data_IF_614908069263
#
_entry.id   IF_614908069263
#
_cell.length_a   1.000
_cell.length_b   1.000
_cell.length_c   1.000
_cell.angle_alpha   90.00
_cell.angle_beta   90.00
_cell.angle_gamma   90.00
#
_symmetry.space_group_name_H-M   'P 1'
#
loop_
_entity.id
_entity.type
_entity.pdbx_description
1 polymer ?
#
# COMPACT_ATOMS: atom_id res chain seq x y z
N UNK A 1 15.91 -0.25 -25.61
CA UNK A 1 14.92 -0.32 -24.99
C UNK A 1 15.19 1.07 -23.35
N UNK A 2 14.52 1.59 -22.57
CA UNK A 2 15.01 2.03 -21.77
C UNK A 2 15.13 1.22 -20.09
N UNK A 3 16.20 1.51 -19.88
CA UNK A 3 15.91 0.88 -18.76
C UNK A 3 15.24 1.11 -17.32
N UNK A 4 14.23 0.46 -17.26
CA UNK A 4 13.25 0.89 -15.60
C UNK A 4 14.06 0.20 -14.91
N UNK A 5 13.68 0.44 -13.72
CA UNK A 5 14.64 0.20 -12.04
C UNK A 5 13.31 -0.94 -11.90
N UNK A 6 13.71 -1.99 -11.06
CA UNK A 6 12.45 -3.02 -10.68
C UNK A 6 12.93 -2.96 -9.47
N UNK A 7 11.32 -2.79 -8.98
CA UNK A 7 11.44 -2.82 -7.18
C UNK A 7 10.38 -3.87 -6.88
N UNK A 8 10.65 -4.62 -6.13
CA UNK A 8 9.57 -5.46 -4.78
C UNK A 8 9.62 -4.53 -3.78
N UNK A 9 8.02 -4.34 -3.61
CA UNK A 9 7.89 -3.31 -2.22
C UNK A 9 6.88 -4.28 -1.59
N UNK A 10 5.98 -4.09 0.11
CA UNK A 10 5.29 -4.79 0.67
C UNK A 10 4.89 -3.74 1.68
N UNK A 11 3.37 -3.96 1.78
CA UNK A 11 2.79 -2.76 2.62
C UNK A 11 1.65 -3.74 3.57
N UNK A 12 0.76 -3.11 4.29
CA UNK A 12 0.46 -3.69 5.37
C UNK A 12 -1.22 -3.03 4.93
N UNK A 13 -2.24 -4.11 5.23
CA UNK A 13 -3.83 -3.71 5.07
C UNK A 13 -4.35 -3.54 6.70
N UNK A 14 -4.22 -2.63 7.19
CA UNK A 14 -4.25 -2.37 8.67
C UNK A 14 -6.25 -1.95 8.70
N UNK A 15 -6.87 -2.96 9.17
CA UNK A 15 -8.26 -2.65 9.25
C UNK A 15 -8.57 -2.45 11.08
N UNK A 16 -9.56 -1.60 11.19
CA UNK A 16 -9.68 -1.08 12.85
C UNK A 16 -11.16 -0.23 12.87
N UNK A 17 -11.96 -1.15 13.54
CA UNK A 17 -13.23 -0.56 13.86
C UNK A 17 -13.99 -0.07 12.01
N UNK A 18 -14.22 -1.07 11.14
CA UNK A 18 -14.34 -0.87 10.24
C UNK A 18 -13.84 0.42 9.25
N UNK A 19 -12.54 0.86 9.46
CA UNK A 19 -11.70 1.93 9.11
C UNK A 19 -10.39 1.14 8.68
N UNK A 20 -9.76 1.46 7.28
CA UNK A 20 -8.39 1.51 7.13
C UNK A 20 -8.02 2.41 7.04
N UNK A 21 -6.43 1.77 7.34
CA UNK A 21 -5.25 3.09 7.85
C UNK A 21 -4.47 3.45 6.47
N UNK A 22 -4.72 4.89 6.50
CA UNK A 22 -4.10 5.81 4.77
C UNK A 22 -3.11 6.19 5.07
N UNK A 23 -1.90 6.10 4.28
CA UNK A 23 -0.52 7.12 4.39
C UNK A 23 -0.72 8.27 3.89
N UNK A 24 -0.08 9.51 3.74
CA UNK A 24 0.02 10.58 2.74
C UNK A 24 1.18 10.95 2.34
N UNK A 25 1.72 10.38 1.33
CA UNK A 25 3.16 11.14 0.78
C UNK A 25 3.48 12.65 1.14
N UNK A 26 4.32 13.08 0.45
CA UNK A 26 4.76 14.80 0.52
C UNK A 26 4.17 15.32 -0.53
N UNK A 27 3.75 14.53 -1.61
CA UNK A 27 3.05 14.82 -3.40
C UNK A 27 1.97 15.20 -2.51
N UNK A 28 1.27 14.73 -1.52
CA UNK A 28 -0.28 15.30 -0.92
C UNK A 28 -0.98 13.83 -1.75
N UNK A 29 -1.01 13.05 -1.89
CA UNK A 29 -1.35 11.96 -2.40
C UNK A 29 -1.33 10.69 -1.15
N UNK A 30 -2.74 10.10 -0.83
CA UNK A 30 -3.22 9.14 -0.08
C UNK A 30 -2.74 7.74 -0.70
N UNK A 31 -2.82 6.75 -0.19
CA UNK A 31 -2.24 5.71 -0.33
C UNK A 31 -2.11 4.99 1.16
N UNK A 32 -2.15 3.09 0.59
CA UNK A 32 -1.37 2.21 1.62
C UNK A 32 -0.23 2.25 2.23
N UNK A 33 -0.01 1.92 3.20
CA UNK A 33 1.40 2.17 4.07
C UNK A 33 2.13 1.07 3.49
N UNK A 34 3.41 0.99 2.80
CA UNK A 34 4.19 -0.10 2.21
C UNK A 34 5.53 0.84 1.89
N UNK A 35 6.67 0.36 1.35
CA UNK A 35 8.04 0.47 1.06
C UNK A 35 8.72 -0.67 0.37
N UNK A 36 9.97 -0.21 0.67
CA UNK A 36 10.70 -1.42 -0.44
C UNK A 36 11.37 -2.72 0.39
N UNK A 37 11.00 -3.74 -0.54
CA UNK A 37 11.50 -4.73 0.45
C UNK A 37 13.22 -4.87 0.53
N UNK A 38 13.42 -5.21 1.77
CA UNK A 38 15.19 -4.83 1.74
C UNK A 38 15.67 -6.48 1.96
N UNK A 39 17.10 -6.80 1.68
CA UNK A 39 17.97 -7.88 1.14
C UNK A 39 17.66 -8.27 2.96
N UNK A 40 17.10 -9.71 2.83
CA UNK A 40 17.03 -10.93 4.40
C UNK A 40 15.86 -10.67 4.78
N UNK A 41 15.34 -10.27 4.47
CA UNK A 41 13.37 -9.58 5.09
C UNK A 41 12.56 -10.89 3.97
N UNK A 42 11.62 -11.37 4.55
CA UNK A 42 10.64 -11.81 4.27
C UNK A 42 9.68 -10.92 3.77
N UNK A 43 8.87 -10.60 2.84
CA UNK A 43 8.05 -9.81 2.17
C UNK A 43 6.90 -9.08 3.26
N UNK A 44 6.20 -10.13 4.47
CA UNK A 44 5.49 -9.78 5.51
C UNK A 44 6.32 -9.18 6.71
N UNK A 45 7.84 -9.23 6.74
CA UNK A 45 8.79 -8.58 7.73
C UNK A 45 8.62 -7.31 7.05
N UNK A 46 8.79 -7.12 5.94
CA UNK A 46 8.54 -5.51 5.15
C UNK A 46 7.58 -4.78 5.63
N UNK A 47 6.55 -5.73 5.21
CA UNK A 47 5.24 -4.73 5.36
C UNK A 47 4.60 -4.70 6.83
N UNK A 48 5.28 -5.07 7.66
CA UNK A 48 4.96 -4.91 9.16
C UNK A 48 6.29 -3.49 9.49
N UNK A 49 7.31 -3.47 9.34
CA UNK A 49 8.35 -2.98 9.43
C UNK A 49 7.87 -1.11 8.70
N UNK A 50 7.50 -1.34 7.21
CA UNK A 50 6.99 -0.01 6.40
C UNK A 50 5.89 0.19 7.37
N UNK A 51 4.24 -0.29 8.12
CA UNK A 51 3.71 -0.15 8.76
C UNK A 51 4.00 1.02 9.64
N UNK A 52 4.87 0.40 10.80
CA UNK A 52 5.64 1.20 11.64
C UNK A 52 5.95 2.17 11.47
N UNK A 53 7.09 2.26 10.71
CA UNK A 53 8.15 3.14 10.03
C UNK A 53 6.93 4.08 9.73
N UNK A 54 5.97 4.03 8.77
CA UNK A 54 5.61 5.07 8.23
C UNK A 54 4.45 5.76 9.28
N UNK A 55 3.74 4.87 11.01
CA UNK A 55 2.71 5.19 10.89
C UNK A 55 2.96 5.37 11.91
N UNK A 56 4.50 4.21 12.86
CA UNK A 56 4.06 4.31 14.40
C UNK A 56 3.27 2.82 14.93
N UNK A 57 2.89 2.60 14.02
CA UNK A 57 1.41 1.27 14.70
C UNK A 57 2.13 0.10 14.45
N UNK A 58 1.95 -0.72 15.78
CA UNK A 58 2.81 -2.00 15.52
C UNK A 58 1.53 -3.13 14.48
N UNK A 59 1.87 -3.68 14.18
CA UNK A 59 1.00 -4.83 13.55
C UNK A 59 1.01 -6.42 13.64
N UNK A 60 0.48 -7.21 13.47
CA UNK A 60 0.81 -8.98 13.32
C UNK A 60 0.83 -8.70 12.16
N UNK A 61 1.15 -9.15 10.96
CA UNK A 61 0.72 -9.60 9.42
C UNK A 61 -0.11 -11.21 9.44
N UNK A 62 -0.70 -10.82 8.37
CA UNK A 62 -1.89 -12.33 8.60
C UNK A 62 -1.96 -12.50 6.53
N UNK A 63 -2.54 -12.83 6.32
CA UNK A 63 -2.52 -13.75 5.13
C UNK A 63 -2.17 -12.40 3.59
N UNK A 64 -2.27 -13.04 2.91
CA UNK A 64 -1.51 -12.14 1.74
C UNK A 64 -2.97 -11.48 1.37
N UNK A 65 -3.04 -10.54 0.81
CA UNK A 65 -4.87 -9.70 -0.31
C UNK A 65 -4.19 -9.57 -1.27
N UNK A 66 -3.41 -9.17 -1.71
CA UNK A 66 -3.36 -9.12 -2.99
C UNK A 66 -1.51 -8.83 -3.59
N UNK A 67 -1.33 -9.46 -4.89
CA UNK A 67 -0.45 -8.91 -5.62
C UNK A 67 -0.84 -7.34 -7.02
N UNK A 68 0.08 -6.81 -6.66
CA UNK A 68 -0.08 -5.40 -7.67
C UNK A 68 0.61 -5.23 -8.45
N UNK A 69 0.94 -4.77 -10.36
CA UNK A 69 2.15 -5.06 -10.84
C UNK A 69 1.67 -4.04 -11.84
N UNK A 70 2.84 -2.83 -12.33
CA UNK A 70 2.53 -1.90 -12.88
C UNK A 70 3.66 -0.78 -12.78
N UNK A 71 3.88 0.07 -13.76
CA UNK A 71 5.34 0.45 -14.51
C UNK A 71 4.72 2.05 -14.59
N UNK A 72 5.35 2.80 -13.95
CA UNK A 72 5.02 3.88 -13.38
C UNK A 72 6.15 4.93 -13.62
N UNK A 73 5.65 5.27 -15.23
CA UNK A 73 6.25 6.12 -16.31
C UNK A 73 7.51 7.85 -15.80
N UNK A 74 6.73 8.06 -14.89
CA UNK A 74 7.11 9.63 -14.14
C UNK A 74 8.38 8.93 -13.21
N UNK A 75 8.40 8.24 -12.63
CA UNK A 75 9.78 7.72 -11.82
C UNK A 75 10.67 7.03 -12.62
N UNK A 76 10.31 6.09 -13.92
CA UNK A 76 11.09 4.73 -14.36
C UNK A 76 11.31 3.72 -13.80
N UNK A 77 10.16 2.92 -13.17
CA UNK A 77 9.95 2.26 -12.14
C UNK A 77 9.04 1.17 -12.90
N UNK A 78 8.94 -0.58 -12.54
CA UNK A 78 8.51 -1.66 -12.95
C UNK A 78 8.48 -1.58 -11.31
N UNK A 79 7.48 -1.78 -10.75
CA UNK A 79 6.98 -2.14 -9.66
C UNK A 79 5.74 -3.48 -9.57
N UNK A 80 6.31 -4.94 -8.61
CA UNK A 80 5.70 -5.55 -8.04
C UNK A 80 5.47 -5.60 -6.71
N UNK A 81 3.97 -5.31 -6.15
CA UNK A 81 3.82 -4.97 -4.99
C UNK A 81 3.19 -5.96 -3.87
N UNK A 82 3.21 -6.81 -2.88
CA UNK A 82 2.76 -7.21 -2.00
C UNK A 82 1.66 -6.82 -0.97
N UNK A 83 0.68 -6.94 -0.67
CA UNK A 83 -0.27 -6.88 0.49
C UNK A 83 -1.07 -6.92 1.22
N UNK A 84 -0.42 -7.67 2.24
CA UNK A 84 -1.20 -8.14 3.10
C UNK A 84 -2.14 -7.84 4.08
N UNK A 85 -3.17 -8.72 4.78
CA UNK A 85 -4.13 -7.91 5.76
C UNK A 85 -3.13 -7.80 6.98
N UNK A 86 -3.15 -7.31 8.30
CA UNK A 86 -2.57 -6.95 9.30
C UNK A 86 -3.53 -6.26 10.25
N UNK A 87 -3.56 -7.02 11.50
CA UNK A 87 -4.06 -6.55 12.47
C UNK A 87 -3.31 -5.52 13.52
N UNK A 88 -4.09 -4.47 13.73
CA UNK A 88 -3.46 -3.49 15.15
C UNK A 88 -3.18 -4.43 15.90
N UNK A 89 -1.71 -4.45 17.12
CA UNK A 89 -1.57 -4.80 18.24
C UNK A 89 -0.93 -3.78 19.26
N UNK A 90 -0.43 -2.36 18.58
CA UNK A 90 0.07 -1.50 19.36
C UNK A 90 0.53 -0.56 18.93
N UNK A 91 1.25 0.74 19.53
CA UNK A 91 1.72 1.18 18.90
C UNK A 91 0.97 2.62 19.09
N UNK A 92 1.32 3.67 18.74
CA UNK A 92 1.09 5.25 18.53
C UNK A 92 0.83 5.81 16.73
N UNK A 93 -0.09 6.34 16.41
CA UNK A 93 -0.69 7.07 15.55
C UNK A 93 0.31 7.79 15.13
N UNK A 94 1.67 7.80 14.75
CA UNK A 94 2.35 9.78 14.30
C UNK A 94 2.91 9.31 12.55
N UNK A 95 2.65 9.88 12.01
CA UNK A 95 3.17 9.96 10.45
C UNK A 95 5.09 9.92 11.01
N UNK A 96 5.69 9.32 9.90
CA UNK A 96 7.26 9.17 9.71
C UNK A 96 7.71 10.74 9.28
N UNK A 97 8.65 11.45 10.26
CA UNK A 97 8.65 12.76 9.67
C UNK A 97 9.46 12.86 8.75
N UNK A 98 9.64 12.94 7.58
CA UNK A 98 10.74 12.42 7.03
C UNK A 98 10.11 12.15 5.20
N UNK A 99 9.23 11.40 5.33
CA UNK A 99 8.45 10.62 4.14
C UNK A 99 7.27 10.58 4.08
N UNK A 100 6.48 10.81 5.45
CA UNK A 100 5.03 11.05 5.56
C UNK A 100 4.15 11.93 5.79
N UNK A 101 3.83 13.05 5.10
CA UNK A 101 2.99 14.28 5.84
C UNK A 101 1.37 14.03 6.56
N UNK A 102 1.00 12.60 6.53
CA UNK A 102 -0.09 12.75 7.26
C UNK A 102 -0.52 11.12 7.44
N UNK A 103 -1.23 10.54 8.67
CA UNK A 103 -1.46 8.94 8.81
C UNK A 103 -3.42 9.58 8.99
N UNK A 104 -4.05 8.60 8.37
CA UNK A 104 -5.30 8.83 8.97
C UNK A 104 -6.09 7.45 9.18
N UNK A 105 -7.28 7.31 9.83
CA UNK A 105 -8.13 6.18 9.79
C UNK A 105 -9.49 6.43 8.55
N UNK A 106 -9.41 5.71 7.77
CA UNK A 106 -10.89 6.19 6.83
C UNK A 106 -11.20 4.85 7.06
N UNK A 107 -13.20 5.25 7.02
CA UNK A 107 -14.07 4.47 6.78
C UNK A 107 -13.57 3.76 5.65
N UNK A 108 -13.95 2.10 5.60
CA UNK A 108 -13.74 1.65 3.96
C UNK A 108 -14.46 1.90 3.03
N UNK A 109 -16.06 2.46 3.30
CA UNK A 109 -16.34 2.95 2.57
C UNK A 109 -16.51 4.47 1.80
N UNK A 110 -15.17 5.17 2.31
CA UNK A 110 -14.61 6.35 1.51
C UNK A 110 -13.46 6.39 0.97
N UNK A 111 -13.02 5.25 1.02
CA UNK A 111 -11.43 5.28 0.44
C UNK A 111 -11.79 5.51 -0.95
N UNK A 112 -12.54 5.08 -1.55
CA UNK A 112 -12.39 6.23 -3.41
C UNK A 112 -12.47 7.33 -3.58
N UNK A 113 -12.73 8.30 -2.04
CA UNK A 113 -12.60 9.45 -2.03
C UNK A 113 -10.67 10.19 -1.82
N UNK A 114 -9.85 8.99 -1.52
CA UNK A 114 -8.77 9.30 -1.35
C UNK A 114 -7.72 8.39 -2.22
N UNK A 115 -8.24 7.40 -3.06
CA UNK A 115 -7.13 6.52 -3.61
C UNK A 115 -7.85 6.33 -4.45
N UNK A 116 -6.98 7.41 -5.25
CA UNK A 116 -7.70 6.96 -6.79
C UNK A 116 -6.92 6.51 -8.04
N UNK A 117 -5.70 6.22 -7.16
CA UNK A 117 -4.19 5.63 -8.06
C UNK A 117 -5.08 4.18 -8.69
N UNK A 118 -5.48 3.51 -9.38
CA UNK A 118 -5.87 1.92 -9.76
C UNK A 118 -4.94 1.22 -9.69
N UNK A 119 -3.94 1.16 -9.86
CA UNK A 119 -3.33 0.27 -9.06
C UNK A 119 -3.19 -0.84 -7.63
N UNK A 120 -4.02 0.48 -6.96
CA UNK A 120 -4.26 0.18 -5.21
C UNK A 120 -5.45 -0.06 -4.89
N UNK A 121 -5.96 1.48 -5.82
CA UNK A 121 -8.16 1.05 -5.61
C UNK A 121 -8.57 -0.44 -6.19
N UNK A 122 -8.45 -0.79 -7.44
CA UNK A 122 -9.12 -1.66 -8.00
C UNK A 122 -8.82 -3.08 -6.95
N UNK A 123 -7.38 -3.60 -6.62
CA UNK A 123 -7.29 -4.63 -5.99
C UNK A 123 -7.37 -4.61 -4.10
N UNK A 124 -7.55 -3.48 -3.81
CA UNK A 124 -7.90 -3.15 -2.20
C UNK A 124 -9.61 -2.93 -2.43
N UNK A 125 -10.26 -2.74 -3.23
CA UNK A 125 -11.91 -2.60 -3.64
C UNK A 125 -12.39 -4.71 -3.40
N UNK A 126 -11.50 -4.69 -4.08
CA UNK A 126 -12.07 -6.83 -4.39
C UNK A 126 -11.51 -7.25 -3.53
N UNK A 127 -10.43 -7.36 -2.58
CA UNK A 127 -10.07 -7.80 -1.00
C UNK A 127 -11.79 -7.06 0.13
N UNK A 128 -11.75 -5.75 -0.66
CA UNK A 128 -12.89 -5.65 0.87
C UNK A 128 -13.92 -6.01 0.62
N UNK A 129 -13.98 -6.51 -0.88
CA UNK A 129 -15.60 -7.23 -0.96
C UNK A 129 -15.49 -8.61 -0.45
N UNK A 130 -14.32 -9.11 0.14
CA UNK A 130 -14.97 -10.67 0.07
C UNK A 130 -13.73 -11.55 -0.82
N UNK A 131 -13.33 -10.78 -2.24
CA UNK A 131 -12.57 -11.35 -3.04
C UNK A 131 -11.04 -12.33 -2.45
N UNK A 132 -11.34 -13.74 -3.36
CA UNK A 132 -9.86 -13.99 -3.01
C UNK A 132 -8.83 -13.44 -3.33
N UNK A 133 -7.58 -14.10 -3.20
CA UNK A 133 -6.29 -13.68 -3.38
C UNK A 133 -6.34 -13.27 -4.69
N UNK A 134 -5.73 -12.29 -5.48
CA UNK A 134 -5.58 -12.14 -7.05
C UNK A 134 -4.36 -11.31 -7.78
N UNK A 135 -3.67 -11.26 -8.43
CA UNK A 135 -2.20 -10.93 -8.81
C UNK A 135 -3.47 -9.63 -10.12
N UNK A 136 -2.83 -8.48 -10.21
CA UNK A 136 -3.13 -7.10 -10.61
C UNK A 136 -1.81 -6.43 -11.88
N UNK A 137 -2.49 -6.97 -12.83
CA UNK A 137 -1.44 -6.18 -13.38
C UNK A 137 -2.05 -5.04 -14.59
N UNK A 138 -1.10 -3.73 -14.27
CA UNK A 138 -1.61 -2.54 -15.36
C UNK A 138 -0.61 -2.40 -16.31
N UNK A 139 -0.53 -2.64 -17.85
CA UNK A 139 0.53 -2.65 -18.31
C UNK A 139 0.29 -0.99 -18.76
N UNK A 140 -0.70 -0.20 -18.78
CA UNK A 140 -0.71 1.29 -19.53
C UNK A 140 -0.91 1.77 -18.44
N UNK A 141 0.42 2.97 -18.60
CA UNK A 141 0.69 3.77 -17.06
C UNK A 141 -0.23 4.91 -17.27
N UNK A 142 -0.68 5.18 -18.69
CA UNK A 142 -1.73 6.46 -18.93
C UNK A 142 -2.73 6.23 -18.21
N UNK A 143 -3.59 5.13 -17.76
CA UNK A 143 -4.83 4.80 -17.54
C UNK A 143 -4.73 4.63 -16.08
N UNK A 144 -3.75 4.48 -15.22
CA UNK A 144 -3.67 4.13 -13.69
C UNK A 144 -4.73 5.28 -13.13
N UNK A 145 -4.77 6.11 -13.38
CA UNK A 145 -5.53 7.08 -12.58
C UNK A 145 -6.73 7.25 -12.87
N UNK A 146 -7.89 7.39 -11.75
CA UNK A 146 -9.38 7.22 -12.14
C UNK A 146 -9.69 9.15 -12.52
N UNK A 147 -10.29 9.31 -13.44
CA UNK A 147 -10.63 10.44 -13.60
C UNK A 147 -11.63 11.19 -12.10
#
# INVERSE_FOLDING_TARGET
>A
MQHLRRHLSAGGLVLHEGAILLVRNRRGHWGLPKGHWEPGELLAETAAREVREETGLEVEIGDLAFITEFRNAEAKEHLVQFFFGARLIGGSLSPAPGEISGVKWVPTSEVEQYIRWRPWLEPLRHWLNGGTVKYHAFPDPSRNRIL
#
